data_IF_848783894745
#
_entry.id   IF_848783894745
#
_cell.length_a   1.000
_cell.length_b   1.000
_cell.length_c   1.000
_cell.angle_alpha   90.00
_cell.angle_beta   90.00
_cell.angle_gamma   90.00
#
_symmetry.space_group_name_H-M   'P 1'
#
loop_
_entity.id
_entity.type
_entity.pdbx_description
1 polymer ?
#
# COMPACT_ATOMS: atom_id res chain seq x y z
N UNK A 1 17.69 2.04 -14.64
CA UNK A 1 17.55 0.69 -14.58
C UNK A 1 16.28 0.71 -13.71
N UNK A 2 16.29 1.62 -12.08
CA UNK A 2 15.78 1.28 -11.13
C UNK A 2 14.14 1.55 -11.48
N UNK A 3 14.37 2.30 -11.89
CA UNK A 3 12.86 2.68 -12.66
C UNK A 3 11.82 1.90 -13.44
N UNK A 4 12.92 1.26 -14.01
CA UNK A 4 11.93 -0.16 -14.84
C UNK A 4 11.56 -1.23 -14.11
N UNK A 5 12.87 -1.07 -13.26
CA UNK A 5 12.63 -2.18 -12.45
C UNK A 5 11.19 -2.31 -11.06
N UNK A 6 11.54 -0.98 -10.54
CA UNK A 6 9.80 -0.99 -9.98
C UNK A 6 8.77 -0.96 -10.39
N UNK A 7 9.17 -0.52 -12.08
CA UNK A 7 7.45 -0.76 -12.74
C UNK A 7 7.06 -2.20 -13.20
N UNK A 8 8.19 -3.13 -13.66
CA UNK A 8 8.62 -4.56 -13.84
C UNK A 8 7.70 -5.31 -12.95
N UNK A 9 8.66 -4.77 -11.64
CA UNK A 9 7.88 -4.85 -9.88
C UNK A 9 6.52 -5.08 -9.96
N UNK A 10 6.36 -3.78 -10.09
CA UNK A 10 4.52 -3.50 -9.78
C UNK A 10 3.60 -3.76 -10.51
N UNK A 11 3.98 -4.28 -12.03
CA UNK A 11 2.94 -4.84 -12.39
C UNK A 11 2.92 -6.20 -12.72
N UNK A 12 4.16 -6.81 -12.25
CA UNK A 12 4.24 -8.39 -11.70
C UNK A 12 3.17 -8.59 -10.33
N UNK A 13 3.26 -7.68 -9.07
CA UNK A 13 2.80 -8.04 -8.31
C UNK A 13 1.14 -7.82 -8.61
N UNK A 14 0.55 -6.66 -9.54
CA UNK A 14 -0.84 -6.42 -9.84
C UNK A 14 -1.15 -7.79 -10.90
N UNK A 15 -0.70 -8.10 -11.66
CA UNK A 15 -0.63 -9.16 -12.46
C UNK A 15 -1.32 -10.37 -11.80
N UNK A 16 -0.12 -10.62 -10.67
CA UNK A 16 -0.53 -11.70 -9.89
C UNK A 16 -1.88 -11.84 -8.77
N UNK A 17 -1.90 -10.52 -8.28
CA UNK A 17 -3.15 -9.86 -8.03
C UNK A 17 -4.33 -10.05 -8.32
N UNK A 18 -4.58 -9.34 -9.31
CA UNK A 18 -5.55 -9.86 -10.37
C UNK A 18 -5.67 -11.41 -11.05
N UNK A 19 -4.58 -12.48 -10.82
CA UNK A 19 -5.36 -13.13 -10.95
C UNK A 19 -5.89 -14.06 -9.60
N UNK A 20 -4.99 -13.66 -8.95
CA UNK A 20 -5.74 -14.29 -7.45
C UNK A 20 -7.09 -13.79 -7.32
N UNK A 21 -7.56 -12.80 -7.25
CA UNK A 21 -8.66 -12.25 -7.53
C UNK A 21 -9.82 -12.82 -8.14
N UNK A 22 -9.64 -12.92 -9.22
CA UNK A 22 -10.15 -13.41 -10.84
C UNK A 22 -10.04 -14.87 -10.26
N UNK A 23 -9.43 -16.05 -9.73
CA UNK A 23 -9.69 -17.19 -9.15
C UNK A 23 -10.97 -17.57 -8.20
N UNK A 24 -10.50 -16.37 -7.54
CA UNK A 24 -11.55 -16.25 -6.17
C UNK A 24 -13.12 -15.92 -6.52
N UNK A 25 -13.46 -15.12 -7.01
CA UNK A 25 -14.34 -14.75 -7.61
C UNK A 25 -14.92 -14.83 -9.14
N UNK A 26 -14.49 -14.82 -10.09
CA UNK A 26 -14.46 -15.04 -11.47
C UNK A 26 -14.31 -13.30 -11.53
N UNK A 27 -14.22 -11.99 -10.95
CA UNK A 27 -14.06 -10.77 -11.80
C UNK A 27 -12.94 -10.14 -12.30
N UNK A 28 -12.91 -9.60 -12.92
CA UNK A 28 -11.91 -9.13 -13.28
C UNK A 28 -12.46 -7.72 -13.02
N UNK A 29 -10.70 -6.45 -13.29
CA UNK A 29 -11.08 -5.16 -12.32
C UNK A 29 -10.46 -4.52 -13.49
N UNK A 30 -10.82 -3.41 -13.64
CA UNK A 30 -11.04 -2.22 -14.54
C UNK A 30 -9.62 -1.48 -14.53
N UNK A 31 -9.08 -1.44 -12.76
CA UNK A 31 -8.00 -0.22 -12.83
C UNK A 31 -7.19 -1.02 -11.98
N UNK A 32 -6.51 -0.02 -11.34
CA UNK A 32 -4.78 -0.83 -10.34
C UNK A 32 -5.75 -0.17 -8.32
N UNK A 33 -6.64 0.65 -8.54
CA UNK A 33 -7.14 1.00 -7.58
C UNK A 33 -8.59 -0.10 -7.33
N UNK A 34 -9.31 -0.55 -8.23
CA UNK A 34 -10.27 -2.07 -7.92
C UNK A 34 -9.22 -2.65 -8.07
N UNK A 35 -8.46 -3.22 -8.31
CA UNK A 35 -7.69 -3.96 -7.92
C UNK A 35 -6.79 -4.86 -6.34
N UNK A 36 -7.05 -3.39 -5.82
CA UNK A 36 -5.89 -3.34 -4.39
C UNK A 36 -7.34 -3.19 -4.04
N UNK A 37 -8.28 -2.87 -3.56
CA UNK A 37 -9.48 -2.94 -3.03
C UNK A 37 -9.73 -4.15 -2.80
N UNK A 38 -10.37 -4.78 -3.80
CA UNK A 38 -11.20 -6.28 -3.99
C UNK A 38 -9.70 -7.25 -2.97
N UNK A 39 -8.51 -7.05 -3.49
CA UNK A 39 -7.27 -7.88 -3.30
C UNK A 39 -7.44 -7.48 -1.37
N UNK A 40 -7.54 -6.55 -1.07
CA UNK A 40 -7.59 -6.42 0.01
C UNK A 40 -8.92 -7.16 0.87
N UNK A 41 -9.85 -6.84 0.57
CA UNK A 41 -11.16 -7.29 1.25
C UNK A 41 -11.31 -9.17 0.78
N UNK A 42 -10.84 -9.36 0.40
CA UNK A 42 -10.55 -11.08 -0.29
C UNK A 42 -9.31 -11.42 0.31
N UNK A 43 -8.74 -11.57 0.48
CA UNK A 43 -7.28 -12.19 0.77
C UNK A 43 -6.54 -11.70 2.54
N UNK A 44 -6.28 -10.49 3.04
CA UNK A 44 -5.55 -10.20 3.91
C UNK A 44 -6.71 -9.69 4.79
N UNK A 45 -7.71 -9.49 4.61
CA UNK A 45 -9.24 -8.88 5.47
C UNK A 45 -9.39 -10.15 6.11
N UNK A 46 -9.49 -11.27 4.96
CA UNK A 46 -9.98 -12.97 5.73
C UNK A 46 -9.19 -13.77 6.44
N UNK A 47 -7.80 -13.12 6.18
CA UNK A 47 -6.31 -13.80 7.06
C UNK A 47 -6.08 -15.14 5.80
N UNK A 48 -6.04 -15.06 4.38
CA UNK A 48 -5.64 -15.84 2.70
C UNK A 48 -5.04 -14.97 2.19
N UNK A 49 -3.63 -14.26 3.42
CA UNK A 49 -2.60 -13.39 2.88
C UNK A 49 -1.54 -14.06 3.50
N UNK A 50 -0.57 -14.30 3.58
CA UNK A 50 0.50 -15.12 3.98
C UNK A 50 1.90 -13.79 4.06
N UNK A 51 2.26 -13.26 5.30
CA UNK A 51 3.00 -12.52 5.98
C UNK A 51 4.53 -12.25 5.07
N UNK A 52 4.73 -11.33 4.49
CA UNK A 52 4.78 -9.31 4.82
C UNK A 52 3.55 -8.89 4.00
N UNK A 53 2.91 -10.22 3.09
CA UNK A 53 1.59 -9.37 2.19
C UNK A 53 0.16 -9.15 2.74
N UNK A 54 0.70 -10.14 4.03
CA UNK A 54 -1.28 -10.21 4.69
C UNK A 54 -1.39 -8.49 5.51
N UNK A 55 -0.14 -8.04 6.04
CA UNK A 55 -0.22 -6.72 6.79
C UNK A 55 -1.21 -5.76 6.30
N UNK A 56 -2.73 -5.47 6.64
CA UNK A 56 -3.39 -4.38 6.23
C UNK A 56 -4.19 -3.45 7.55
N UNK A 57 -4.80 -2.93 6.99
CA UNK A 57 -5.65 -1.37 7.88
C UNK A 57 -7.06 -1.79 7.16
N UNK A 58 -7.98 -2.09 8.24
CA UNK A 58 -9.39 -2.51 7.43
C UNK A 58 -10.28 -0.91 7.46
N UNK A 59 -9.29 0.54 7.74
CA UNK A 59 -10.31 1.66 7.36
C UNK A 59 -8.72 2.91 7.66
N UNK A 60 -8.67 3.72 7.68
CA UNK A 60 -7.71 4.90 7.95
C UNK A 60 -8.19 5.74 8.97
N UNK A 61 -9.14 5.13 9.85
CA UNK A 61 -9.94 6.13 11.08
C UNK A 61 -8.53 6.50 11.59
N UNK A 62 -8.09 7.18 12.28
CA UNK A 62 -7.04 7.43 13.08
C UNK A 62 -7.04 6.33 14.47
N UNK A 63 -8.23 6.27 15.20
CA UNK A 63 -8.15 5.32 16.20
C UNK A 63 -8.01 3.77 15.72
N UNK A 64 -8.45 3.30 14.76
CA UNK A 64 -8.48 1.61 14.11
C UNK A 64 -7.20 1.86 13.32
N UNK A 65 -6.31 2.76 13.06
CA UNK A 65 -5.55 2.65 12.54
C UNK A 65 -4.26 2.27 13.38
N UNK A 66 -4.67 3.18 14.88
CA UNK A 66 -3.70 3.08 16.15
C UNK A 66 -3.90 1.22 16.41
N UNK A 67 -4.70 1.37 16.59
CA UNK A 67 -5.20 -0.30 16.75
C UNK A 67 -4.70 -0.98 16.14
N UNK A 68 -4.79 -1.31 14.85
CA UNK A 68 -4.61 -2.32 13.81
C UNK A 68 -3.01 -2.28 13.73
N UNK A 69 -2.56 -1.05 13.72
CA UNK A 69 -0.73 -0.73 13.29
C UNK A 69 -0.28 -1.41 14.90
N UNK A 70 -0.64 -0.91 15.86
CA UNK A 70 0.25 -1.52 17.20
C UNK A 70 0.03 -3.09 17.35
N UNK A 71 -0.59 -4.04 16.43
CA UNK A 71 -0.42 -5.18 16.22
C UNK A 71 0.34 -5.82 15.34
N UNK A 72 0.99 -4.69 13.98
CA UNK A 72 1.81 -4.96 12.86
C UNK A 72 3.37 -4.71 13.59
N UNK A 73 3.14 -3.84 14.33
CA UNK A 73 4.39 -2.86 15.30
C UNK A 73 4.84 -3.63 16.42
N UNK A 74 4.67 -4.79 16.92
CA UNK A 74 4.97 -5.84 17.68
C UNK A 74 5.88 -6.61 16.77
N UNK A 75 5.68 -7.38 15.57
CA UNK A 75 6.93 -7.45 15.33
C UNK A 75 8.09 -6.94 14.96
N UNK A 76 7.98 -5.75 15.00
CA UNK A 76 9.63 -5.22 15.08
C UNK A 76 9.51 -3.32 14.70
N UNK A 77 10.15 -2.22 15.49
CA UNK A 77 10.17 -0.79 15.19
C UNK A 77 11.16 -0.73 14.24
N UNK A 78 11.43 -0.14 13.28
CA UNK A 78 12.81 0.58 12.74
C UNK A 78 12.44 1.74 11.67
N UNK A 79 13.02 2.49 10.95
CA UNK A 79 12.84 3.69 10.15
C UNK A 79 13.95 2.77 9.07
N UNK A 80 12.46 3.49 8.30
CA UNK A 80 13.07 3.30 6.74
C UNK A 80 13.78 4.66 6.21
N UNK A 81 14.53 5.24 7.00
CA UNK A 81 16.28 6.29 6.66
C UNK A 81 17.14 4.77 6.56
N UNK A 82 17.17 4.28 7.59
CA UNK A 82 18.18 3.17 7.64
C UNK A 82 17.81 1.45 7.05
N UNK A 83 19.03 1.70 6.80
CA UNK A 83 18.78 -0.13 6.06
C UNK A 83 18.30 -1.19 7.31
N UNK A 84 17.74 -2.17 7.12
CA UNK A 84 17.32 -3.17 7.97
C UNK A 84 18.47 -3.99 7.93
N UNK A 85 19.10 -4.68 8.68
CA UNK A 85 20.51 -5.66 9.25
C UNK A 85 19.93 -6.91 9.61
N UNK A 86 18.89 -6.87 10.35
CA UNK A 86 17.80 -7.96 10.78
C UNK A 86 16.55 -8.37 10.42
N UNK A 87 15.71 -9.59 10.77
CA UNK A 87 14.41 -9.61 9.93
C UNK A 87 13.27 -8.52 11.22
N UNK A 88 14.11 -8.39 12.27
CA UNK A 88 13.00 -7.69 13.12
C UNK A 88 12.93 -6.33 12.96
N UNK A 89 14.09 -5.88 12.15
CA UNK A 89 13.92 -4.08 11.80
C UNK A 89 13.69 -4.66 10.54
N UNK A 90 13.69 -5.32 9.51
CA UNK A 90 12.52 -5.46 8.26
C UNK A 90 10.99 -5.39 8.62
N UNK A 91 10.70 -6.21 9.64
CA UNK A 91 9.07 -5.82 9.96
C UNK A 91 9.00 -4.63 10.95
N UNK A 92 9.91 -3.70 11.09
CA UNK A 92 9.90 -2.95 11.68
C UNK A 92 9.52 -1.80 10.51
N UNK A 93 10.33 -1.36 9.53
CA UNK A 93 10.24 -1.09 8.56
C UNK A 93 9.30 -1.17 7.22
N UNK A 94 8.68 -2.62 7.28
CA UNK A 94 6.93 -2.64 6.80
C UNK A 94 6.30 -1.87 7.49
N UNK A 95 6.04 -2.16 9.13
CA UNK A 95 5.22 -1.41 10.28
C UNK A 95 5.12 0.24 9.61
N UNK A 96 6.21 0.75 9.32
CA UNK A 96 6.65 2.29 8.99
C UNK A 96 6.02 2.74 7.61
N UNK A 97 6.16 1.62 6.81
CA UNK A 97 5.58 2.07 5.40
C UNK A 97 3.84 2.02 5.07
N UNK A 98 3.55 1.06 6.62
CA UNK A 98 2.12 0.59 6.35
C UNK A 98 1.48 2.20 6.94
N UNK A 99 2.05 2.55 8.67
CA UNK A 99 1.78 3.72 8.88
C UNK A 99 1.68 4.85 7.81
N UNK A 100 2.71 5.24 7.11
CA UNK A 100 3.06 6.35 6.46
C UNK A 100 1.79 5.92 5.49
N UNK A 101 1.48 5.10 4.93
CA UNK A 101 0.45 5.14 3.63
C UNK A 101 -1.14 5.37 4.16
N UNK A 102 -1.17 4.93 5.61
CA UNK A 102 -2.72 5.66 6.05
C UNK A 102 -2.87 6.32 6.17
N UNK A 103 -1.22 7.63 6.65
CA UNK A 103 -1.23 8.92 6.87
C UNK A 103 -1.67 9.70 5.11
N UNK A 104 -0.76 9.33 4.36
CA UNK A 104 -1.18 9.55 2.56
C UNK A 104 -2.63 9.15 2.44
N UNK A 105 -3.25 8.01 2.46
CA UNK A 105 -3.93 7.64 2.19
C UNK A 105 -5.95 8.75 3.01
N UNK A 106 -5.13 8.69 4.28
CA UNK A 106 -5.78 10.24 4.81
C UNK A 106 -6.01 11.53 3.97
N UNK A 107 -4.99 12.01 3.42
CA UNK A 107 -4.69 13.36 2.56
C UNK A 107 -5.83 13.20 1.54
N UNK A 108 -5.32 11.80 1.05
CA UNK A 108 -6.07 11.38 -0.57
C UNK A 108 -7.72 11.53 -0.39
N UNK A 109 -7.97 10.92 0.68
CA UNK A 109 -9.38 10.95 1.08
C UNK A 109 -9.77 12.35 1.32
N UNK A 110 -8.86 13.27 2.02
CA UNK A 110 -9.75 14.25 2.52
C UNK A 110 -9.50 15.11 1.32
N UNK A 111 -8.94 15.35 0.05
CA UNK A 111 -9.19 16.18 -1.10
C UNK A 111 -10.18 15.16 -1.66
N UNK A 112 -10.53 14.29 -2.27
CA UNK A 112 -11.48 13.61 -2.48
C UNK A 112 -12.85 13.82 -2.12
N UNK A 113 -13.32 14.29 -0.95
CA UNK A 113 -14.29 14.15 -0.32
C UNK A 113 -14.57 16.07 -0.35
N UNK A 114 -13.65 16.63 -0.32
CA UNK A 114 -13.57 17.87 -0.67
C UNK A 114 -14.37 18.52 -2.04
N UNK A 115 -14.42 18.00 -2.76
CA UNK A 115 -14.34 17.87 -4.15
C UNK A 115 -16.08 17.37 -4.45
N UNK A 116 -16.48 16.26 -3.79
CA UNK A 116 -18.19 16.11 -3.68
C UNK A 116 -18.94 16.77 -3.53
N UNK A 117 -20.48 17.13 -3.98
CA UNK A 117 -21.09 18.14 -4.06
C UNK A 117 -21.91 18.02 -2.36
N UNK A 118 -21.90 16.96 -1.94
CA UNK A 118 -22.19 16.64 -0.71
C UNK A 118 -21.22 18.10 0.10
N UNK A 119 -20.09 17.84 0.31
CA UNK A 119 -19.15 18.93 1.14
C UNK A 119 -19.43 20.23 0.89
N UNK A 120 -18.95 20.49 -0.35
CA UNK A 120 -19.50 21.69 -1.23
C UNK A 120 -20.41 22.19 -1.20
N UNK A 121 -21.52 21.87 -0.61
CA UNK A 121 -23.14 22.30 -0.40
C UNK A 121 -23.32 22.73 1.05
N UNK A 122 -22.00 22.19 2.22
CA UNK A 122 -21.82 22.36 2.97
C UNK A 122 -21.36 23.80 3.25
N UNK A 123 -21.19 24.75 2.37
CA UNK A 123 -20.66 25.90 2.51
C UNK A 123 -18.60 26.25 3.42
N UNK A 124 -18.45 24.73 3.36
CA UNK A 124 -17.34 25.18 4.58
C UNK A 124 -15.65 24.62 3.23
N UNK A 125 -14.63 25.12 3.92
CA UNK A 125 -13.29 24.59 3.32
C UNK A 125 -12.62 23.75 4.09
N UNK A 126 -12.79 23.32 5.55
CA UNK A 126 -12.49 22.56 6.33
C UNK A 126 -13.63 21.20 7.06
N UNK A 127 -12.92 20.56 7.49
CA UNK A 127 -13.40 19.06 8.23
C UNK A 127 -13.64 19.69 9.99
N UNK A 128 -13.84 20.87 10.40
CA UNK A 128 -14.20 21.41 11.71
C UNK A 128 -15.49 21.12 12.18
N UNK A 129 -16.68 20.98 11.18
CA UNK A 129 -17.85 21.09 11.78
C UNK A 129 -18.18 19.79 11.69
N UNK A 130 -19.60 19.49 12.49
CA UNK A 130 -19.45 18.21 12.99
C UNK A 130 -20.28 17.68 11.39
N UNK A 131 -21.15 18.36 10.33
CA UNK A 131 -21.19 17.58 9.22
C UNK A 131 -19.88 17.01 8.50
N UNK A 132 -19.14 18.17 7.94
CA UNK A 132 -17.94 17.74 7.65
C UNK A 132 -17.42 16.97 7.98
N UNK A 133 -17.14 16.32 9.34
CA UNK A 133 -16.10 15.51 9.78
C UNK A 133 -17.04 14.23 9.74
N UNK A 134 -18.56 14.27 9.74
CA UNK A 134 -18.82 12.69 9.39
C UNK A 134 -18.73 12.40 8.08
N UNK A 135 -19.27 13.30 7.23
CA UNK A 135 -18.99 12.97 5.75
C UNK A 135 -17.29 12.74 5.71
N UNK A 136 -15.98 13.09 6.03
CA UNK A 136 -14.63 12.39 5.86
C UNK A 136 -14.71 11.04 6.31
N UNK A 137 -15.24 10.85 7.87
CA UNK A 137 -15.15 9.85 8.48
C UNK A 137 -15.70 8.66 8.33
N UNK A 138 -17.13 8.73 7.20
CA UNK A 138 -17.60 8.04 6.28
C UNK A 138 -16.85 7.41 5.50
N UNK A 139 -15.88 8.53 4.74
CA UNK A 139 -14.93 7.88 3.83
C UNK A 139 -13.64 7.40 4.34
N UNK A 140 -13.39 7.36 5.36
CA UNK A 140 -12.22 7.03 5.67
C UNK A 140 -12.57 5.37 6.78
N UNK A 141 -13.89 5.57 7.18
CA UNK A 141 -14.39 3.74 7.36
C UNK A 141 -14.55 3.19 6.18
N UNK A 142 -14.50 3.52 4.58
CA UNK A 142 -14.71 2.50 3.53
C UNK A 142 -13.16 2.70 3.34
N UNK A 143 -11.98 2.92 3.64
CA UNK A 143 -11.02 3.30 3.23
C UNK A 143 -10.07 1.75 3.73
N UNK A 144 -9.68 0.60 3.07
CA UNK A 144 -8.94 -0.07 4.09
C UNK A 144 -7.96 -0.33 3.31
N UNK A 145 -6.73 -0.24 3.80
CA UNK A 145 -5.56 -0.58 2.89
C UNK A 145 -4.37 -1.72 3.33
N UNK A 146 -3.45 -1.98 2.24
CA UNK A 146 -2.80 -3.42 2.06
C UNK A 146 -1.59 -3.53 1.20
N UNK A 147 -0.82 -3.98 1.07
CA UNK A 147 0.35 -4.39 0.43
C UNK A 147 0.42 -3.78 -0.87
N UNK A 148 -0.56 -4.18 -1.77
CA UNK A 148 -1.23 -3.14 -3.01
C UNK A 148 -0.89 -1.78 -3.31
N UNK A 149 -1.88 -1.55 -1.42
CA UNK A 149 -1.89 0.01 -1.86
C UNK A 149 -0.69 0.85 -2.13
N UNK A 150 -0.17 0.28 -0.81
CA UNK A 150 1.22 -0.06 -0.93
C UNK A 150 2.85 0.16 -1.93
N UNK A 151 2.47 -0.80 -2.86
CA UNK A 151 2.99 -0.59 -3.73
C UNK A 151 2.66 -0.17 -4.71
N UNK A 152 1.58 0.43 -5.09
CA UNK A 152 0.96 1.45 -6.01
C UNK A 152 1.58 2.38 -5.85
N UNK A 153 1.23 3.13 -4.38
CA UNK A 153 2.20 4.36 -3.71
C UNK A 153 3.71 4.28 -4.04
N UNK A 154 4.72 3.39 -3.80
CA UNK A 154 6.19 2.79 -4.03
C UNK A 154 6.40 3.08 -5.58
N UNK A 155 5.25 2.88 -6.41
CA UNK A 155 5.59 2.70 -7.61
C UNK A 155 5.25 4.50 -8.26
N UNK A 156 4.31 4.97 -7.50
CA UNK A 156 3.44 6.44 -7.96
C UNK A 156 4.70 7.48 -7.47
N UNK A 157 5.58 6.77 -6.24
CA UNK A 157 6.70 8.45 -5.89
C UNK A 157 8.06 7.99 -6.35
N UNK A 158 8.27 6.76 -7.07
CA UNK A 158 9.56 6.48 -7.92
C UNK A 158 9.14 6.87 -9.12
N UNK A 159 8.60 6.90 -10.20
CA UNK A 159 7.74 6.97 -11.45
C UNK A 159 7.72 9.31 -11.47
N UNK A 160 7.59 9.87 -10.30
CA UNK A 160 7.54 11.68 -10.01
C UNK A 160 8.78 11.67 -9.51
N UNK A 161 9.00 11.61 -8.50
CA UNK A 161 9.84 12.60 -7.49
C UNK A 161 11.39 11.65 -7.63
N UNK A 162 11.29 10.56 -7.15
CA UNK A 162 12.66 10.13 -6.97
C UNK A 162 12.90 9.54 -8.32
N UNK A 163 12.36 9.52 -9.32
CA UNK A 163 13.24 8.93 -10.44
C UNK A 163 14.52 9.92 -11.11
N UNK A 164 14.20 11.48 -10.44
CA UNK A 164 15.35 12.04 -10.81
C UNK A 164 16.59 12.04 -9.67
N UNK A 165 16.68 11.53 -8.68
CA UNK A 165 17.62 11.50 -7.59
C UNK A 165 18.37 9.56 -7.70
N UNK A 166 17.39 8.95 -8.16
CA UNK A 166 17.63 7.30 -9.05
C UNK A 166 18.61 7.58 -10.11
N UNK A 167 18.78 8.58 -10.87
CA UNK A 167 19.66 8.83 -12.61
C UNK A 167 20.59 9.64 -11.62
N UNK A 168 20.63 10.74 -10.89
CA UNK A 168 21.91 11.47 -10.58
C UNK A 168 22.86 11.23 -9.03
N UNK A 169 24.33 11.35 -9.36
CA UNK A 169 24.80 11.26 -8.04
C UNK A 169 26.23 9.82 -8.26
N UNK A 170 27.02 10.22 -7.29
CA UNK A 170 28.65 8.97 -8.17
C UNK A 170 27.84 7.96 -6.52
N UNK A 171 27.61 8.38 -6.08
CA UNK A 171 26.76 7.15 -4.94
C UNK A 171 25.88 6.49 -4.77
N UNK A 172 25.11 6.17 -6.29
CA UNK A 172 23.56 5.87 -6.44
C UNK A 172 24.21 4.21 -6.48
N UNK A 173 24.91 3.78 -7.83
CA UNK A 173 25.35 2.64 -7.78
C UNK A 173 25.23 1.40 -6.37
N UNK A 174 25.95 2.60 -5.71
CA UNK A 174 26.15 1.51 -4.38
C UNK A 174 25.12 1.84 -3.61
N UNK A 175 24.16 2.67 -3.69
CA UNK A 175 22.73 2.59 -3.18
C UNK A 175 22.19 1.81 -4.04
N UNK A 176 21.82 1.32 -5.07
CA UNK A 176 20.90 0.36 -5.75
C UNK A 176 21.64 -0.49 -6.38
N UNK A 177 22.89 -1.12 -5.61
CA UNK A 177 23.57 -2.54 -5.64
C UNK A 177 22.68 -3.30 -4.71
N UNK A 178 22.24 -4.54 -5.28
CA UNK A 178 21.34 -5.17 -4.96
C UNK A 178 19.58 -4.98 -4.93
N UNK A 179 19.39 -3.83 -5.32
CA UNK A 179 18.04 -3.22 -5.10
C UNK A 179 17.08 -4.54 -6.43
N UNK A 180 17.54 -4.53 -7.27
CA UNK A 180 16.53 -5.93 -8.58
C UNK A 180 16.74 -7.06 -8.08
N UNK A 181 17.86 -7.34 -7.18
CA UNK A 181 17.29 -8.93 -6.84
C UNK A 181 16.42 -8.53 -5.62
N UNK A 182 16.76 -7.64 -4.86
CA UNK A 182 15.80 -7.62 -3.66
C UNK A 182 14.04 -7.39 -4.10
N UNK A 183 14.04 -6.90 -5.33
CA UNK A 183 12.60 -6.35 -5.80
C UNK A 183 12.30 -8.15 -6.93
N UNK A 184 12.95 -8.39 -6.98
CA UNK A 184 12.94 -9.93 -7.86
C UNK A 184 12.10 -11.23 -6.56
N UNK A 185 13.45 -11.15 -5.31
CA UNK A 185 12.75 -11.92 -4.35
C UNK A 185 11.44 -11.46 -4.14
N UNK A 186 11.12 -10.12 -3.39
CA UNK A 186 9.55 -10.08 -3.18
C UNK A 186 8.49 -10.22 -3.93
N UNK A 187 8.98 -10.27 -5.48
CA UNK A 187 8.05 -10.54 -6.53
C UNK A 187 7.91 -12.10 -6.58
N UNK A 188 8.82 -13.04 -6.38
CA UNK A 188 9.00 -14.17 -6.30
C UNK A 188 7.97 -14.92 -4.93
N UNK A 189 8.19 -14.27 -3.55
CA UNK A 189 7.84 -14.48 -3.22
C UNK A 189 5.68 -14.16 -3.21
N UNK A 190 5.66 -13.34 -3.50
CA UNK A 190 3.92 -13.10 -3.83
C UNK A 190 3.42 -13.74 -4.89
N UNK A 191 4.38 -13.90 -6.15
CA UNK A 191 3.86 -15.07 -6.76
C UNK A 191 3.73 -16.15 -6.81
N UNK A 192 4.49 -16.46 -5.86
CA UNK A 192 4.28 -18.27 -5.19
C UNK A 192 3.03 -18.94 -4.40
N UNK A 193 2.67 -17.29 -3.47
CA UNK A 193 1.42 -17.40 -2.81
C UNK A 193 0.42 -16.95 -4.34
N UNK A 194 0.65 -16.17 -4.60
CA UNK A 194 -0.79 -16.15 -5.99
C UNK A 194 -0.69 -17.79 -6.65
N UNK A 195 0.32 -18.05 -7.45
CA UNK A 195 0.19 -19.27 -7.97
C UNK A 195 -0.63 -20.66 -6.94
N UNK A 196 -0.05 -20.78 -5.77
CA UNK A 196 -1.33 -21.66 -4.52
C UNK A 196 -2.31 -21.14 -4.86
N UNK A 197 -2.92 -19.86 -4.82
CA UNK A 197 -4.41 -19.94 -5.19
C UNK A 197 -5.32 -20.06 -6.92
N UNK A 198 -4.21 -20.03 -7.81
CA UNK A 198 -4.93 -19.91 -8.71
C UNK A 198 -4.28 -21.26 -9.59
N UNK A 199 -3.95 -22.82 -9.06
CA UNK A 199 -3.73 -23.77 -9.52
C UNK A 199 -4.68 -24.54 -8.69
N UNK A 200 -5.69 -24.22 -7.57
CA UNK A 200 -7.15 -24.35 -7.12
C UNK A 200 -8.59 -24.58 -8.34
#
# INVERSE_FOLDING_TARGET
MARTAIVAWYYGVYSAASAMTAAMDASFQDNHAETARKWQERFPANNLAMHPFADCLSSVIPATVETELATVKVRGQHSLVNKPTTAQEAWGCCAEYLSGTAGWERSNVEERVRETAQFKALGVSDFRTKAARELRDISYARRGISFLHQASRYRGKANYRDAIYLAYGTSVPNQLSGFVDDMLIVLKGFAAMAGAYCSL
#
